data_IF_342838714610
#
_entry.id   IF_342838714610
#
_cell.length_a   1.000
_cell.length_b   1.000
_cell.length_c   1.000
_cell.angle_alpha   90.00
_cell.angle_beta   90.00
_cell.angle_gamma   90.00
#
_symmetry.space_group_name_H-M   'P 1'
#
loop_
_entity.id
_entity.type
_entity.pdbx_description
1 polymer ?
#
# COMPACT_ATOMS: atom_id res chain seq x y z
N UNK A 1 -2.91 -12.38 16.65
CA UNK A 1 -2.79 -11.67 15.87
C UNK A 1 -2.72 -12.76 14.28
N UNK A 2 -3.32 -11.72 14.06
CA UNK A 2 -3.79 -13.01 12.19
C UNK A 2 -2.14 -13.02 11.26
N UNK A 3 -1.96 -13.69 10.92
CA UNK A 3 -1.15 -13.30 9.69
C UNK A 3 -0.95 -12.71 8.79
N UNK A 4 -0.44 -11.18 8.03
CA UNK A 4 -0.75 -10.75 6.98
C UNK A 4 -0.95 -12.15 6.00
N UNK A 5 -1.61 -11.68 4.89
CA UNK A 5 -2.20 -11.76 3.45
C UNK A 5 -0.76 -11.88 2.94
N UNK A 6 -0.97 -12.96 1.32
CA UNK A 6 0.27 -12.95 0.60
C UNK A 6 0.11 -11.56 -0.10
N UNK A 7 -0.82 -11.21 -0.22
CA UNK A 7 -0.64 -9.53 -0.91
C UNK A 7 -0.13 -8.79 -0.28
N UNK A 8 -0.55 -8.75 1.30
CA UNK A 8 0.04 -7.66 1.87
C UNK A 8 1.92 -7.89 2.70
N UNK A 9 2.31 -9.26 2.19
CA UNK A 9 3.29 -9.63 2.04
C UNK A 9 4.24 -9.03 1.05
N UNK A 10 3.60 -9.07 0.03
CA UNK A 10 4.02 -9.09 -1.33
C UNK A 10 4.54 -7.30 -1.86
N UNK A 11 3.31 -6.71 -1.50
CA UNK A 11 3.00 -4.93 -1.31
C UNK A 11 4.15 -4.49 -0.20
N UNK A 12 4.14 -4.78 0.86
CA UNK A 12 5.70 -4.56 2.20
C UNK A 12 6.99 -5.27 1.64
N UNK A 13 6.93 -5.90 1.04
CA UNK A 13 8.54 -6.16 0.31
C UNK A 13 8.84 -5.32 -0.98
N UNK A 14 7.66 -4.86 -1.82
CA UNK A 14 7.59 -3.77 -2.77
C UNK A 14 8.16 -2.45 -2.65
N UNK A 15 7.26 -2.49 -1.30
CA UNK A 15 7.45 -0.86 -0.78
C UNK A 15 8.68 -0.97 -0.17
N UNK A 16 9.48 -1.61 0.62
CA UNK A 16 11.01 -1.84 0.99
C UNK A 16 11.75 -1.76 0.18
N UNK A 17 11.91 -2.73 -1.09
CA UNK A 17 12.38 -2.10 -2.42
C UNK A 17 12.59 -0.84 -2.89
N UNK A 18 11.40 0.04 -2.28
CA UNK A 18 11.12 1.43 -2.57
C UNK A 18 11.73 2.49 -1.78
N UNK A 19 12.61 1.71 -0.69
CA UNK A 19 12.77 2.55 0.43
C UNK A 19 11.72 2.90 1.75
N UNK A 20 10.71 2.48 1.17
CA UNK A 20 9.20 2.63 2.47
C UNK A 20 9.52 1.26 3.61
N UNK A 21 10.31 1.52 4.38
CA UNK A 21 10.45 0.46 5.74
C UNK A 21 9.02 0.36 6.28
N UNK A 22 9.26 1.54 7.27
CA UNK A 22 7.79 1.54 8.43
C UNK A 22 7.05 2.38 7.89
N UNK A 23 5.49 1.67 7.63
CA UNK A 23 4.15 2.43 6.66
C UNK A 23 2.97 1.66 7.73
N UNK A 24 1.93 2.46 7.11
CA UNK A 24 0.91 1.75 7.37
C UNK A 24 -0.19 1.82 6.09
N UNK A 25 -0.57 0.77 5.85
CA UNK A 25 -1.86 0.65 5.06
C UNK A 25 -3.45 1.21 5.47
N UNK A 26 -3.86 1.71 4.45
CA UNK A 26 -5.30 2.29 4.54
C UNK A 26 -5.93 2.12 3.48
N UNK A 27 -7.30 2.24 3.14
CA UNK A 27 -8.22 2.12 1.99
C UNK A 27 -7.78 1.20 1.35
N UNK A 28 -7.65 -0.27 1.57
CA UNK A 28 -7.31 -1.35 0.80
C UNK A 28 -8.18 -2.13 0.57
N UNK A 29 -8.41 -2.06 -0.76
CA UNK A 29 -8.90 -2.98 -1.06
C UNK A 29 -9.13 -4.32 -2.02
N UNK A 30 -9.40 -5.47 -2.15
CA UNK A 30 -9.26 -6.62 -3.35
C UNK A 30 -10.39 -6.42 -4.88
N UNK A 31 -9.31 -6.21 -5.59
CA UNK A 31 -9.77 -6.15 -7.13
C UNK A 31 -10.55 -7.23 -7.41
N UNK A 32 -10.88 -8.12 -7.49
CA UNK A 32 -11.16 -9.43 -8.03
C UNK A 32 -10.45 -10.01 -9.37
N UNK A 33 -8.94 -9.52 -9.05
CA UNK A 33 -8.49 -9.99 -10.47
C UNK A 33 -7.03 -10.33 -10.05
N UNK A 34 -7.06 -11.78 -10.24
CA UNK A 34 -5.94 -13.15 -9.93
C UNK A 34 -4.87 -12.51 -10.54
N UNK A 35 -3.68 -12.20 -10.50
CA UNK A 35 -2.28 -12.45 -10.64
C UNK A 35 -1.71 -13.89 -11.20
N UNK A 36 -0.79 -14.29 -11.90
CA UNK A 36 -0.40 -15.46 -12.47
C UNK A 36 0.14 -16.04 -11.39
N UNK A 37 0.78 -15.78 -9.97
CA UNK A 37 0.97 -16.66 -9.09
C UNK A 37 -0.60 -16.90 -7.82
N UNK A 38 -1.22 -16.84 -7.78
CA UNK A 38 -2.34 -16.41 -7.84
C UNK A 38 -2.85 -15.86 -6.53
N UNK A 39 -2.02 -14.58 -6.79
CA UNK A 39 -2.29 -13.54 -5.64
C UNK A 39 -3.23 -12.72 -6.01
N UNK A 40 -3.82 -12.16 -5.57
CA UNK A 40 -4.92 -11.42 -5.81
C UNK A 40 -4.33 -9.76 -6.34
N UNK A 41 -4.78 -9.03 -6.81
CA UNK A 41 -4.98 -7.31 -7.57
C UNK A 41 -5.33 -6.72 -6.24
N UNK A 42 -4.51 -5.81 -5.42
CA UNK A 42 -4.77 -4.71 -4.34
C UNK A 42 -4.30 -3.74 -4.82
N UNK A 43 -5.33 -2.43 -4.52
CA UNK A 43 -4.90 -1.38 -4.41
C UNK A 43 -5.59 -0.75 -3.47
N UNK A 44 -4.81 0.79 -3.14
CA UNK A 44 -5.10 1.38 -2.07
C UNK A 44 -4.25 2.40 -1.50
N UNK A 45 -3.81 3.16 -0.37
CA UNK A 45 -2.88 3.75 0.09
C UNK A 45 -1.92 3.39 0.87
N UNK A 46 -0.86 4.00 1.10
CA UNK A 46 -0.14 4.01 2.14
C UNK A 46 0.51 4.81 2.83
N UNK A 47 0.79 4.29 3.97
CA UNK A 47 1.49 5.56 4.78
C UNK A 47 2.45 5.46 5.00
N UNK A 48 4.02 6.50 5.20
CA UNK A 48 5.60 6.14 5.26
C UNK A 48 5.18 7.03 6.62
N UNK A 49 6.60 6.82 7.27
CA UNK A 49 6.56 6.66 8.98
C UNK A 49 7.34 8.71 9.16
N UNK A 50 7.47 9.10 7.40
CA UNK A 50 7.54 10.93 7.44
C UNK A 50 6.32 11.51 6.86
N UNK A 51 5.26 10.49 7.28
CA UNK A 51 3.38 11.26 7.16
C UNK A 51 3.78 11.34 5.62
N UNK A 52 4.34 11.06 4.60
CA UNK A 52 3.75 10.97 3.22
C UNK A 52 2.83 9.53 2.49
N UNK A 53 1.95 9.83 2.04
CA UNK A 53 1.07 9.10 1.41
C UNK A 53 1.02 8.92 -0.11
N UNK A 54 1.45 7.33 0.36
CA UNK A 54 1.19 6.84 -2.29
C UNK A 54 0.29 5.84 -2.34
N UNK A 55 -0.97 6.33 -2.69
CA UNK A 55 -1.56 5.22 -3.60
C UNK A 55 -0.59 4.30 -4.73
N UNK A 56 -1.21 3.10 -4.19
CA UNK A 56 -0.62 2.02 -5.21
C UNK A 56 -1.79 0.78 -5.99
N UNK A 57 -1.13 0.07 -6.60
CA UNK A 57 -2.05 -0.94 -6.94
C UNK A 57 -0.85 -2.02 -7.20
N UNK A 58 -1.23 -3.15 -6.60
CA UNK A 58 -0.56 -4.88 -6.78
C UNK A 58 -0.87 -5.52 -8.03
N UNK A 59 0.26 -5.22 -9.25
CA UNK A 59 0.04 -5.34 -10.37
C UNK A 59 1.17 -6.20 -10.67
N UNK A 60 1.36 -7.25 -12.04
CA UNK A 60 2.15 -8.40 -12.90
C UNK A 60 3.04 -7.46 -13.76
N UNK A 61 3.95 -7.57 -13.77
CA UNK A 61 4.66 -6.92 -14.74
C UNK A 61 5.23 -7.98 -16.16
N UNK A 62 4.64 -8.73 -16.96
CA UNK A 62 4.73 -9.74 -17.96
C UNK A 62 6.14 -9.40 -18.58
N UNK A 63 7.07 -8.02 -18.71
CA UNK A 63 8.07 -8.08 -19.21
C UNK A 63 9.00 -8.75 -18.10
N UNK A 64 8.79 -8.40 -16.82
CA UNK A 64 9.44 -8.93 -15.40
C UNK A 64 9.26 -10.15 -15.01
N UNK A 65 8.69 -10.50 -15.69
CA UNK A 65 7.93 -11.72 -14.61
C UNK A 65 7.42 -11.84 -13.02
N UNK A 66 6.77 -10.55 -12.82
CA UNK A 66 7.23 -10.22 -11.13
C UNK A 66 6.29 -9.37 -11.09
N UNK A 67 5.70 -9.42 -9.77
CA UNK A 67 4.88 -8.00 -8.66
C UNK A 67 5.63 -6.85 -9.17
N UNK A 68 4.53 -5.72 -8.89
CA UNK A 68 4.87 -4.37 -9.14
C UNK A 68 4.02 -3.71 -8.45
N UNK A 69 4.14 -2.30 -8.21
CA UNK A 69 3.67 -1.50 -7.63
C UNK A 69 3.17 -0.16 -9.05
N UNK A 70 2.19 -1.08 -9.42
CA UNK A 70 1.96 0.28 -11.08
C UNK A 70 0.16 0.22 -11.30
N UNK A 71 -0.65 1.65 -11.02
CA UNK A 71 0.28 2.88 -10.74
C UNK A 71 0.67 3.25 -9.64
N UNK A 72 1.62 3.61 -8.96
CA UNK A 72 2.37 3.97 -7.92
C UNK A 72 3.01 5.60 -7.65
N UNK A 73 2.11 6.19 -6.95
CA UNK A 73 2.19 7.99 -7.04
C UNK A 73 2.09 8.71 -5.87
N UNK A 74 2.55 9.57 -5.62
CA UNK A 74 2.37 10.59 -4.47
C UNK A 74 1.15 10.95 -4.13
N UNK A 75 0.58 11.54 -2.68
CA UNK A 75 -0.26 12.38 -2.70
C UNK A 75 0.20 13.87 -1.81
N UNK A 76 0.10 14.44 -3.30
CA UNK A 76 0.86 16.16 -2.74
C UNK A 76 0.10 16.30 -1.12
N UNK A 77 -0.99 16.67 -0.74
CA UNK A 77 -1.73 16.91 -0.03
C UNK A 77 -2.25 15.97 1.27
N UNK A 78 -1.75 14.71 1.99
CA UNK A 78 -2.71 13.80 2.39
C UNK A 78 -3.45 14.16 3.51
N UNK A 79 -2.83 15.16 4.55
CA UNK A 79 -4.01 15.47 5.65
C UNK A 79 -5.10 16.57 5.22
N UNK A 80 -5.08 16.35 3.79
CA UNK A 80 -6.37 17.57 2.99
C UNK A 80 -7.09 15.99 2.24
N UNK A 81 -6.71 15.74 1.52
CA UNK A 81 -6.89 14.65 1.14
C UNK A 81 -7.82 13.62 1.83
N UNK A 82 -7.18 13.24 2.89
CA UNK A 82 -7.97 12.39 3.87
C UNK A 82 -8.33 12.33 5.01
N UNK A 83 -8.60 14.08 5.53
CA UNK A 83 -9.03 14.75 6.33
C UNK A 83 -10.22 13.92 7.14
N UNK A 84 -10.96 13.37 6.37
CA UNK A 84 -11.88 12.97 7.59
C UNK A 84 -12.55 11.32 7.27
N UNK A 85 -10.94 10.86 6.60
CA UNK A 85 -11.13 9.28 6.92
C UNK A 85 -10.19 8.38 8.20
N UNK A 86 -11.15 7.96 8.46
CA UNK A 86 -11.01 6.70 9.70
C UNK A 86 -9.72 6.09 10.04
N UNK A 87 -9.61 5.54 8.66
CA UNK A 87 -8.91 4.51 8.50
C UNK A 87 -7.38 5.23 8.46
N UNK A 88 -6.91 5.90 7.41
CA UNK A 88 -5.81 6.88 7.65
C UNK A 88 -5.24 7.63 8.99
N UNK A 89 -6.75 8.03 9.83
CA UNK A 89 -6.63 8.42 10.65
C UNK A 89 -5.54 7.43 12.08
N UNK A 90 -6.18 6.08 11.57
CA UNK A 90 -5.92 4.69 12.27
C UNK A 90 -4.20 4.29 11.74
N UNK A 91 -4.00 4.74 10.53
CA UNK A 91 -2.67 4.72 9.75
C UNK A 91 -1.79 5.59 10.24
N UNK A 92 -1.79 7.30 10.74
CA UNK A 92 -1.32 7.56 11.58
C UNK A 92 -0.95 7.27 12.63
N UNK A 93 -1.97 7.09 13.88
CA UNK A 93 -1.86 6.44 14.87
C UNK A 93 -0.87 5.14 14.78
N UNK A 94 -0.93 4.29 14.40
CA UNK A 94 0.11 3.12 13.93
C UNK A 94 1.57 3.78 13.95
N UNK A 95 1.60 4.81 12.69
CA UNK A 95 3.16 5.23 12.86
C UNK A 95 3.31 6.13 13.82
N UNK A 96 2.86 6.68 15.08
CA UNK A 96 2.80 7.69 15.79
C UNK A 96 3.10 8.87 15.06
N UNK A 97 2.70 9.22 14.40
CA UNK A 97 2.70 10.51 13.59
C UNK A 97 1.48 11.44 14.39
N UNK A 98 1.93 12.62 14.34
CA UNK A 98 1.43 13.95 14.95
C UNK A 98 -0.05 14.33 14.32
#
# INVERSE_FOLDING_TARGET
MKRPSRERRTISRLLAERGIGRHAFFLTQREGVGLPDGVEAVSGFVLDAEGRAHGFWLAWDDQRQAHTLAPFYPVEDPERAFAHDPEYHAARRALRLR
#
